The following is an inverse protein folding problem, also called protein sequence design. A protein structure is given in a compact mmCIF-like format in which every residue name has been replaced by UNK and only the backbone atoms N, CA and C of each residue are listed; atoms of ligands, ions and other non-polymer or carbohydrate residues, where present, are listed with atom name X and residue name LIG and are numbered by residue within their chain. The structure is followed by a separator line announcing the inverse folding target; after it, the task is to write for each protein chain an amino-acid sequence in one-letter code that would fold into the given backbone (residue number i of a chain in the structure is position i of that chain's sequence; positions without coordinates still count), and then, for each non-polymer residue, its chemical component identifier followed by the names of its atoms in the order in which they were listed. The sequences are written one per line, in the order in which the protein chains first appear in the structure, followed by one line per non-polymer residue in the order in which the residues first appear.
data_IF_065430063317
#
_entry.id   IF_065430063317
#
_cell.length_a   1.000
_cell.length_b   1.000
_cell.length_c   1.000
_cell.angle_alpha   90.00
_cell.angle_beta   90.00
_cell.angle_gamma   90.00
#
_symmetry.space_group_name_H-M   'P 1'
#
loop_
_entity.id
_entity.type
_entity.pdbx_description
1 polymer ?
#
# COMPACT_ATOMS: atom_id res chain seq x y z
N UNK A 1 16.16 11.74 4.20
CA UNK A 1 17.51 11.12 4.33
C UNK A 1 17.92 9.56 5.26
N UNK A 2 16.99 9.40 6.23
CA UNK A 2 17.20 7.37 6.44
C UNK A 2 16.63 6.49 5.51
N UNK A 3 15.63 7.39 5.27
CA UNK A 3 14.77 6.40 3.94
C UNK A 3 15.29 6.13 2.11
N UNK A 4 16.31 7.27 1.79
CA UNK A 4 17.12 7.20 0.45
C UNK A 4 17.85 6.43 0.77
N UNK A 5 18.87 6.08 1.87
CA UNK A 5 20.37 5.44 1.98
C UNK A 5 19.48 3.82 2.20
N UNK A 6 18.28 3.58 2.36
CA UNK A 6 18.37 2.02 2.84
C UNK A 6 17.35 1.65 1.94
N UNK A 7 16.57 1.85 0.99
CA UNK A 7 15.76 1.12 0.36
C UNK A 7 15.77 1.54 -0.52
N UNK A 8 16.94 1.91 -1.66
CA UNK A 8 16.91 1.94 -3.20
C UNK A 8 15.03 2.60 -3.88
N UNK A 9 15.10 3.63 -3.24
CA UNK A 9 14.03 4.45 -3.69
C UNK A 9 14.26 5.62 -4.34
N UNK A 10 14.31 6.37 -5.30
CA UNK A 10 14.31 7.23 -5.95
C UNK A 10 14.08 8.55 -5.16
N UNK A 11 14.82 9.81 -5.28
CA UNK A 11 14.50 11.03 -4.77
C UNK A 11 13.61 11.37 -4.57
N UNK A 12 12.24 11.76 -5.60
CA UNK A 12 11.04 12.01 -5.75
C UNK A 12 10.42 11.42 -4.92
N UNK A 13 10.37 10.26 -5.11
CA UNK A 13 9.47 9.26 -4.20
C UNK A 13 9.59 9.25 -3.10
N UNK A 14 11.03 9.33 -2.53
CA UNK A 14 10.91 9.75 -1.19
C UNK A 14 10.77 10.99 -0.81
N UNK A 15 10.56 12.14 -1.66
CA UNK A 15 9.82 13.36 -1.23
C UNK A 15 8.62 13.48 -1.06
N UNK A 16 7.84 12.77 -2.26
CA UNK A 16 6.71 11.93 -2.01
C UNK A 16 5.72 11.41 -0.71
N UNK A 17 6.99 10.68 -0.19
CA UNK A 17 6.55 9.75 0.49
C UNK A 17 6.63 10.76 2.23
N UNK A 18 7.58 11.47 1.79
CA UNK A 18 7.92 12.12 3.12
C UNK A 18 7.17 13.56 2.87
N UNK A 19 6.26 13.76 1.88
CA UNK A 19 5.26 14.84 2.16
C UNK A 19 4.72 15.62 3.76
N UNK A 20 3.78 14.09 4.07
CA UNK A 20 3.36 14.31 5.36
C UNK A 20 3.92 13.65 6.19
N UNK A 21 4.21 13.87 7.46
CA UNK A 21 4.00 13.03 8.62
C UNK A 21 3.46 11.59 8.34
N UNK A 22 2.20 11.79 8.39
CA UNK A 22 1.06 10.80 8.46
C UNK A 22 1.41 9.91 7.24
N UNK A 23 1.71 9.80 6.33
CA UNK A 23 2.54 9.40 5.13
C UNK A 23 3.79 8.81 5.85
N UNK A 24 4.94 9.18 5.52
CA UNK A 24 5.81 9.04 6.15
C UNK A 24 5.52 7.93 7.17
N UNK A 25 4.82 7.56 8.46
CA UNK A 25 4.51 7.20 9.46
C UNK A 25 3.88 5.46 8.92
N UNK A 26 3.30 6.09 8.08
CA UNK A 26 1.98 4.72 6.95
C UNK A 26 3.50 3.57 6.87
N UNK A 27 4.35 4.70 5.84
CA UNK A 27 5.43 3.68 5.30
C UNK A 27 6.20 3.22 5.71
N UNK A 28 6.90 4.00 7.08
CA UNK A 28 7.93 3.03 8.06
C UNK A 28 7.05 2.36 8.73
N UNK A 29 5.64 2.32 8.80
CA UNK A 29 5.18 1.37 9.65
C UNK A 29 4.85 0.01 8.52
N UNK A 30 4.52 -0.16 7.34
CA UNK A 30 4.79 -0.92 6.30
C UNK A 30 6.11 -1.87 6.27
N UNK A 31 7.36 -0.72 6.31
CA UNK A 31 8.31 -1.47 6.21
C UNK A 31 9.23 -2.09 7.39
N UNK A 32 8.56 -2.12 8.48
CA UNK A 32 8.85 -2.99 9.96
C UNK A 32 7.81 -4.04 9.45
N UNK A 33 7.01 -3.94 8.77
CA UNK A 33 6.05 -5.50 8.52
C UNK A 33 6.48 -6.06 7.11
N UNK A 34 7.26 -5.62 6.52
CA UNK A 34 7.76 -6.11 5.02
C UNK A 34 8.57 -5.35 4.83
N UNK A 35 10.10 -6.17 4.35
CA UNK A 35 11.48 -5.91 3.87
C UNK A 35 11.48 -5.66 2.55
N UNK A 36 10.47 -4.84 1.65
CA UNK A 36 10.45 -5.03 0.36
C UNK A 36 10.10 -3.27 -0.05
N UNK A 37 10.71 -2.08 0.49
CA UNK A 37 10.28 -1.01 0.65
C UNK A 37 10.02 -0.38 -0.49
N UNK A 38 10.98 -0.63 -1.89
CA UNK A 38 10.61 -0.65 -3.15
C UNK A 38 9.47 -0.82 -3.47
N UNK A 39 8.83 -1.86 -3.47
CA UNK A 39 7.63 -2.39 -3.71
C UNK A 39 6.04 -1.30 -2.63
N UNK A 40 6.94 -1.79 -1.18
CA UNK A 40 5.99 -0.38 -0.59
C UNK A 40 5.41 0.27 -1.29
N UNK A 41 6.75 1.03 -1.50
CA UNK A 41 6.64 2.80 -1.91
C UNK A 41 6.22 3.02 -3.26
N UNK A 42 5.87 1.75 -4.42
CA UNK A 42 4.85 1.49 -5.28
C UNK A 42 3.44 1.73 -4.83
N UNK A 43 3.90 1.28 -4.18
CA UNK A 43 2.22 1.28 -4.04
C UNK A 43 1.60 2.40 -3.33
N UNK A 44 1.95 2.56 -2.38
CA UNK A 44 1.47 3.95 -2.09
C UNK A 44 1.54 5.13 -3.19
N UNK A 45 2.25 5.20 -3.89
CA UNK A 45 2.67 6.31 -4.48
C UNK A 45 1.52 6.73 -6.12
N UNK A 46 1.66 5.34 -6.33
CA UNK A 46 0.77 4.73 -7.85
C UNK A 46 -0.63 4.46 -7.44
N UNK A 47 -0.76 3.62 -6.34
CA UNK A 47 -2.94 3.31 -6.30
C UNK A 47 -3.11 4.07 -4.75
N UNK A 48 -2.36 4.10 -3.53
CA UNK A 48 -3.22 4.58 -2.57
C UNK A 48 -3.19 6.15 -2.63
N UNK A 49 -2.09 6.99 -3.04
CA UNK A 49 -2.24 8.24 -3.00
C UNK A 49 -3.18 8.97 -4.24
N UNK A 50 -3.39 8.06 -5.24
CA UNK A 50 -4.19 8.29 -6.56
C UNK A 50 -5.39 8.23 -5.83
N UNK A 51 -5.87 7.38 -4.94
CA UNK A 51 -7.09 7.08 -4.52
C UNK A 51 -7.34 8.16 -3.41
N UNK A 52 -6.80 8.49 -2.64
CA UNK A 52 -6.94 9.46 -1.54
C UNK A 52 -6.88 10.57 -2.63
N UNK A 53 -6.38 10.96 -3.28
CA UNK A 53 -6.37 12.09 -3.95
C UNK A 53 -7.91 12.38 -5.14
N UNK A 54 -8.68 11.49 -5.61
CA UNK A 54 -9.03 11.13 -6.50
C UNK A 54 -10.66 11.04 -5.11
N UNK A 55 -10.86 10.63 -4.58
CA UNK A 55 -11.56 10.89 -2.99
C UNK A 55 -11.36 12.14 -1.82
N UNK A 56 -10.43 12.94 -2.51
CA UNK A 56 -10.39 14.09 -1.65
C UNK A 56 -10.15 14.42 0.02
N UNK A 57 -9.31 12.60 0.43
CA UNK A 57 -9.38 12.63 1.77
C UNK A 57 -7.85 12.11 1.85
N UNK A 58 -6.80 12.27 3.51
CA UNK A 58 -5.57 12.26 3.38
C UNK A 58 -6.23 10.79 4.26
N UNK A 59 -4.65 10.34 4.28
CA UNK A 59 -4.79 8.98 4.78
C UNK A 59 -4.62 8.65 6.16
N UNK A 60 -5.20 9.65 7.26
CA UNK A 60 -5.82 9.81 8.24
C UNK A 60 -7.00 9.23 8.32
N UNK A 61 -7.91 9.50 7.40
CA UNK A 61 -9.18 9.28 7.09
C UNK A 61 -9.64 7.78 6.11
N UNK A 62 -8.24 7.37 5.79
CA UNK A 62 -8.25 6.05 5.06
C UNK A 62 -8.57 5.00 5.85
N UNK A 63 -8.99 4.14 5.02
CA UNK A 63 -9.40 2.80 6.22
C UNK A 63 -8.24 1.76 5.65
N UNK A 64 -7.67 2.47 4.72
CA UNK A 64 -6.56 1.31 4.68
C UNK A 64 -5.49 1.41 5.88
N UNK A 65 -4.92 0.36 6.38
CA UNK A 65 -3.90 0.31 7.24
C UNK A 65 -2.60 -0.46 7.11
N UNK A 66 -1.22 -0.25 7.63
CA UNK A 66 -0.65 -0.83 7.01
C UNK A 66 -0.60 -2.17 6.62
N UNK A 67 -1.26 -3.04 7.67
CA UNK A 67 -1.42 -4.43 7.63
C UNK A 67 -2.56 -5.12 5.94
N UNK A 68 -3.52 -3.96 5.94
CA UNK A 68 -4.27 -4.11 4.69
C UNK A 68 -3.11 -4.45 3.77
N UNK A 69 -1.92 -3.50 3.31
CA UNK A 69 -1.49 -3.32 2.42
C UNK A 69 -0.28 -4.46 2.25
N UNK A 70 0.22 -4.51 3.54
CA UNK A 70 1.12 -6.16 3.42
C UNK A 70 0.47 -7.14 3.21
N UNK A 71 -0.90 -7.36 3.60
CA UNK A 71 -1.92 -8.47 3.44
C UNK A 71 -1.52 -8.94 1.92
N UNK A 72 -2.10 -7.61 1.25
CA UNK A 72 -2.17 -8.08 -0.25
C UNK A 72 -0.60 -8.13 -0.31
N UNK A 73 0.24 -7.12 -0.42
CA UNK A 73 1.69 -7.80 -1.03
C UNK A 73 2.14 -9.25 -0.86
N UNK A 74 1.76 -9.72 0.56
CA UNK A 74 1.82 -11.19 0.72
C UNK A 74 1.32 -12.11 -0.49
N UNK A 75 0.40 -11.77 -0.24
CA UNK A 75 -1.28 -13.03 -1.13
C UNK A 75 -0.29 -12.91 -2.98
N UNK A 76 0.18 -11.33 -3.19
CA UNK A 76 0.84 -11.65 -4.44
C UNK A 76 2.39 -12.13 -4.57
N UNK A 77 3.19 -12.37 -3.31
CA UNK A 77 4.62 -12.87 -2.98
C UNK A 77 4.30 -14.32 -3.34
N UNK A 78 2.93 -14.62 -2.32
CA UNK A 78 2.92 -16.59 -1.99
C UNK A 78 2.18 -16.57 -3.94
N UNK A 79 1.66 -16.00 -4.78
CA UNK A 79 1.23 -16.84 -5.51
C UNK A 79 -0.18 -16.58 -5.52
N UNK A 80 -0.58 -16.14 -4.68
CA UNK A 80 -2.20 -16.40 -4.40
C UNK A 80 -3.25 -15.37 -5.53
N UNK A 81 -2.68 -14.48 -6.33
CA UNK A 81 -3.65 -13.43 -6.56
C UNK A 81 -2.03 -12.60 -7.61
N UNK A 82 -2.74 -12.54 -9.17
CA UNK A 82 -1.60 -11.89 -10.12
C UNK A 82 -1.64 -10.28 -9.35
N UNK A 83 -0.70 -9.27 -9.78
CA UNK A 83 -1.00 -8.06 -9.74
C UNK A 83 -2.05 -6.85 -10.09
N UNK A 84 -2.77 -7.86 -11.25
CA UNK A 84 -3.73 -7.17 -12.36
C UNK A 84 -5.12 -7.14 -10.82
N UNK A 85 -4.96 -8.73 -10.30
CA UNK A 85 -6.26 -8.96 -8.78
C UNK A 85 -5.64 -7.87 -8.17
N UNK A 86 -4.72 -7.70 -7.47
CA UNK A 86 -4.24 -7.07 -6.60
C UNK A 86 -4.79 -5.91 -6.50
N UNK A 87 -4.97 -4.93 -7.81
CA UNK A 87 -5.07 -4.03 -8.02
C UNK A 87 -6.87 -3.56 -8.00
N UNK A 88 -7.49 -4.31 -7.76
CA UNK A 88 -8.95 -4.62 -8.04
C UNK A 88 -9.38 -4.92 -6.76
N UNK A 89 -8.51 -5.75 -5.76
CA UNK A 89 -8.65 -6.11 -4.63
C UNK A 89 -8.39 -4.73 -3.45
N UNK A 90 -7.40 -3.50 -4.15
CA UNK A 90 -6.90 -2.87 -3.27
C UNK A 90 -7.87 -1.77 -3.45
N UNK A 91 -8.60 -1.79 -4.38
CA UNK A 91 -9.74 -0.36 -4.62
C UNK A 91 -10.75 -1.04 -3.70
N UNK A 92 -11.13 -2.19 -3.45
CA UNK A 92 -12.16 -2.91 -2.43
C UNK A 92 -11.87 -2.29 -1.17
N UNK A 93 -10.42 -3.07 -0.66
CA UNK A 93 -10.02 -2.59 0.45
C UNK A 93 -10.41 -1.36 1.19
N UNK A 94 -9.84 -0.38 -0.12
CA UNK A 94 -10.38 1.13 0.11
C UNK A 94 -11.53 1.68 0.53
N UNK A 95 -12.57 1.15 -0.57
CA UNK A 95 -13.85 1.11 -0.32
C UNK A 95 -14.59 0.61 0.79
N UNK A 96 -13.93 -0.17 1.20
CA UNK A 96 -14.79 -0.83 2.70
C UNK A 96 -14.24 -0.96 3.48
N UNK A 97 -13.07 -0.97 3.95
CA UNK A 97 -11.95 -1.39 4.63
C UNK A 97 -11.43 -2.96 5.34
N UNK A 98 -12.21 -3.73 4.43
CA UNK A 98 -12.26 -5.34 4.50
C UNK A 98 -10.65 -5.37 3.73
N UNK A 99 -10.00 -7.05 5.05
CA UNK A 99 -8.89 -7.67 4.74
C UNK A 99 -8.70 -7.65 3.16
N UNK A 100 -7.46 -8.04 3.06
CA UNK A 100 -7.54 -8.75 1.34
C UNK A 100 -7.85 -10.10 1.26
N UNK A 101 -7.11 -10.78 2.14
CA UNK A 101 -8.11 -12.11 2.25
C UNK A 101 -9.70 -12.70 2.17
N UNK A 102 -10.54 -11.41 2.65
CA UNK A 102 -11.90 -11.71 3.20
C UNK A 102 -11.97 -11.51 1.24
N UNK A 103 -11.45 -10.36 0.71
CA UNK A 103 -11.99 -9.78 -0.31
C UNK A 103 -11.88 -11.02 -1.66
N UNK A 104 -11.08 -11.94 -1.60
CA UNK A 104 -10.39 -12.70 -2.10
C UNK A 104 -11.10 -14.29 -2.26
N UNK A 105 -11.40 -14.48 -0.83
CA UNK A 105 -12.14 -15.05 -0.60
C UNK A 105 -14.23 -15.34 -0.99
N UNK A 106 -14.43 -13.98 -0.87
CA UNK A 106 -15.73 -13.29 -1.12
C UNK A 106 -15.84 -13.60 -2.92
N UNK A 107 -15.04 -13.21 -3.18
CA UNK A 107 -14.90 -12.79 -5.26
C UNK A 107 -14.30 -14.30 -5.29
N UNK A 108 -13.98 -15.36 -5.21
CA UNK A 108 -13.84 -16.94 -5.59
C UNK A 108 -12.24 -16.40 -6.06
N UNK A 109 -11.47 -15.72 -6.13
CA UNK A 109 -10.22 -15.31 -6.69
C UNK A 109 -9.08 -16.10 -7.05
N UNK A 110 -8.30 -16.38 -7.61
CA UNK A 110 -7.29 -17.88 -6.77
C UNK A 110 -6.15 -17.30 -8.09
#
# INVERSE_FOLDING_TARGET
DRIKKQYDISDNDVEIITSTKSMADFFESCVKIYSYPKIISNWIIRDLLYLLNQKQIKIENCKISPNHLIGMLKMIEAGKISGKIAKSIFEEMFKTGKMPEEIVKQKGLK
#
